data_IF_815222946960
#
_entry.id   IF_815222946960
#
_cell.length_a   1.000
_cell.length_b   1.000
_cell.length_c   1.000
_cell.angle_alpha   90.00
_cell.angle_beta   90.00
_cell.angle_gamma   90.00
#
_symmetry.space_group_name_H-M   'P 1'
#
loop_
_entity.id
_entity.type
_entity.pdbx_description
1 polymer ?
#
# COMPACT_ATOMS: atom_id res chain seq x y z
N UNK A 1 -8.17 -0.26 -15.92
CA UNK A 1 -6.79 0.30 -16.41
C UNK A 1 -5.91 -0.81 -15.18
N UNK A 2 -5.65 -1.43 -15.70
CA UNK A 2 -4.12 -2.53 -15.14
C UNK A 2 -3.02 -2.01 -14.10
N UNK A 3 -3.00 -1.97 -13.00
CA UNK A 3 -1.77 -1.35 -12.36
C UNK A 3 -0.44 -1.55 -12.71
N UNK A 4 0.92 -0.60 -12.91
CA UNK A 4 2.19 -0.35 -13.10
C UNK A 4 2.34 -1.96 -12.22
N UNK A 5 2.46 -2.85 -11.77
CA UNK A 5 2.84 -4.20 -11.40
C UNK A 5 2.72 -4.68 -12.04
N UNK A 6 1.14 -5.03 -12.54
CA UNK A 6 1.01 -5.90 -13.23
C UNK A 6 0.96 -5.77 -14.98
N UNK A 7 1.42 -5.08 -15.21
CA UNK A 7 1.92 -4.25 -16.83
C UNK A 7 3.61 -4.68 -16.20
N UNK A 8 4.19 -4.46 -15.72
CA UNK A 8 5.72 -5.60 -14.94
C UNK A 8 5.72 -6.56 -15.18
N UNK A 9 4.75 -6.98 -14.28
CA UNK A 9 4.46 -9.27 -14.40
C UNK A 9 4.66 -9.24 -16.09
N UNK A 10 3.43 -8.57 -16.37
CA UNK A 10 3.21 -9.19 -18.26
C UNK A 10 4.14 -9.26 -19.01
N UNK A 11 4.95 -7.97 -19.04
CA UNK A 11 6.06 -7.59 -19.75
C UNK A 11 7.66 -8.32 -18.95
N UNK A 12 7.70 -8.88 -17.74
CA UNK A 12 8.71 -9.79 -17.73
C UNK A 12 8.69 -10.92 -17.95
N UNK A 13 7.54 -11.37 -17.30
CA UNK A 13 6.52 -12.97 -17.95
C UNK A 13 6.61 -13.28 -19.47
N UNK A 14 6.49 -12.42 -20.12
CA UNK A 14 6.94 -12.73 -22.08
C UNK A 14 7.89 -12.36 -22.60
N UNK A 15 8.93 -11.14 -21.52
CA UNK A 15 10.41 -11.34 -21.70
C UNK A 15 11.89 -11.62 -21.01
N UNK A 16 11.14 -12.17 -20.01
CA UNK A 16 12.24 -12.76 -18.63
C UNK A 16 12.98 -12.03 -18.67
N UNK A 17 13.13 -10.89 -18.72
CA UNK A 17 14.02 -9.90 -18.78
C UNK A 17 13.96 -8.17 -17.91
N UNK A 18 14.37 -8.27 -16.99
CA UNK A 18 14.26 -6.76 -16.30
C UNK A 18 14.61 -5.56 -17.44
N UNK A 19 15.89 -5.67 -17.95
CA UNK A 19 16.15 -4.93 -18.84
C UNK A 19 14.90 -4.55 -20.10
N UNK A 20 14.23 -5.74 -20.87
CA UNK A 20 13.15 -5.07 -21.54
C UNK A 20 12.26 -4.51 -21.04
N UNK A 21 11.64 -4.94 -19.45
CA UNK A 21 10.82 -3.99 -18.56
C UNK A 21 10.69 -2.66 -18.49
N UNK A 22 12.17 -2.71 -17.92
CA UNK A 22 12.68 -0.81 -17.66
C UNK A 22 12.77 -0.23 -19.53
N UNK A 23 13.31 -0.99 -20.09
CA UNK A 23 12.86 -0.01 -21.43
C UNK A 23 11.42 0.00 -21.74
N UNK A 24 10.35 -1.01 -21.67
CA UNK A 24 9.09 -0.20 -22.38
C UNK A 24 8.21 0.12 -21.41
N UNK A 25 8.97 0.57 -19.74
CA UNK A 25 8.59 1.55 -18.90
C UNK A 25 8.93 2.94 -19.37
N UNK A 26 10.05 3.07 -19.89
CA UNK A 26 11.08 4.03 -20.28
C UNK A 26 9.85 4.73 -21.30
N UNK A 27 9.82 3.56 -22.64
CA UNK A 27 9.27 4.19 -23.60
C UNK A 27 7.43 4.49 -23.73
N UNK A 28 6.80 3.89 -22.77
CA UNK A 28 5.66 4.51 -22.33
C UNK A 28 5.02 5.28 -20.95
N UNK A 29 6.13 5.71 -20.35
CA UNK A 29 5.69 6.40 -19.32
C UNK A 29 6.58 6.89 -19.02
N UNK A 30 7.86 7.33 -19.88
CA UNK A 30 8.67 8.19 -19.45
C UNK A 30 9.50 8.07 -17.90
N UNK A 31 9.46 7.00 -17.31
CA UNK A 31 10.20 7.04 -15.66
C UNK A 31 10.17 5.26 -16.31
N UNK A 32 10.96 4.39 -15.29
CA UNK A 32 10.94 3.48 -15.55
C UNK A 32 11.96 2.84 -13.92
N UNK A 33 10.24 1.42 -13.34
CA UNK A 33 11.00 1.39 -11.88
C UNK A 33 12.31 0.73 -11.91
N UNK A 34 13.12 0.33 -10.90
CA UNK A 34 14.61 -0.01 -10.14
C UNK A 34 13.72 -1.65 -10.41
N UNK A 35 15.71 -1.62 -10.21
CA UNK A 35 15.44 -3.42 -10.74
C UNK A 35 14.90 -4.39 -9.48
N UNK A 36 15.42 -3.49 -8.36
CA UNK A 36 14.64 -4.12 -6.99
C UNK A 36 13.03 -4.84 -6.88
N UNK A 37 12.77 -3.08 -7.29
CA UNK A 37 11.07 -3.44 -7.45
C UNK A 37 10.54 -4.14 -8.01
N UNK A 38 11.01 -4.42 -9.39
CA UNK A 38 10.72 -5.38 -10.62
C UNK A 38 10.71 -6.92 -9.98
N UNK A 39 11.93 -7.06 -9.25
CA UNK A 39 12.42 -8.49 -8.62
C UNK A 39 11.51 -8.84 -7.53
N UNK A 40 11.37 -7.71 -6.88
CA UNK A 40 10.36 -8.08 -5.71
C UNK A 40 8.80 -8.11 -6.47
N UNK A 41 8.43 -7.77 -7.01
CA UNK A 41 7.02 -7.80 -8.01
C UNK A 41 6.92 -9.24 -8.05
N UNK A 42 7.90 -10.10 -8.90
CA UNK A 42 7.70 -10.82 -9.27
C UNK A 42 8.20 -12.03 -8.87
N UNK A 43 9.08 -12.28 -7.74
CA UNK A 43 8.97 -13.28 -6.43
C UNK A 43 7.13 -13.14 -5.88
N UNK A 44 7.20 -12.07 -5.79
CA UNK A 44 5.86 -11.82 -4.82
C UNK A 44 4.71 -12.33 -5.50
N UNK A 45 4.68 -12.44 -7.00
CA UNK A 45 4.10 -12.80 -7.60
C UNK A 45 3.61 -14.41 -7.98
N UNK A 46 5.26 -14.86 -8.10
CA UNK A 46 5.43 -16.59 -7.92
C UNK A 46 4.73 -17.24 -6.94
N UNK A 47 5.17 -16.09 -5.69
CA UNK A 47 4.44 -16.87 -4.15
C UNK A 47 3.32 -16.85 -4.12
N UNK A 48 2.53 -16.04 -4.54
CA UNK A 48 1.30 -15.13 -3.57
C UNK A 48 -0.04 -15.61 -4.82
N UNK A 49 0.51 -15.44 -6.14
CA UNK A 49 -0.51 -15.04 -7.23
C UNK A 49 -0.72 -13.75 -7.85
N UNK A 50 -0.02 -13.11 -6.73
CA UNK A 50 -0.77 -11.33 -6.54
C UNK A 50 0.18 -10.45 -6.57
N UNK A 51 0.00 -9.37 -6.94
CA UNK A 51 1.09 -8.13 -6.92
C UNK A 51 0.51 -6.96 -6.15
N UNK A 52 -0.60 -7.12 -5.58
CA UNK A 52 -0.97 -5.99 -4.41
C UNK A 52 -0.60 -5.99 -3.47
N UNK A 53 -0.61 -4.48 -2.91
CA UNK A 53 0.08 -4.40 -1.76
C UNK A 53 -0.49 -4.55 -0.65
N UNK A 54 0.00 -5.38 0.24
CA UNK A 54 -0.63 -6.34 1.46
C UNK A 54 -1.33 -5.12 2.47
N UNK A 55 -2.18 -5.50 3.09
CA UNK A 55 -2.88 -4.15 3.82
C UNK A 55 -2.27 -4.39 5.02
N UNK A 56 -1.01 -3.48 5.25
CA UNK A 56 -0.52 -2.92 6.73
C UNK A 56 -1.30 -3.27 7.86
N UNK A 57 -0.82 -3.93 9.23
CA UNK A 57 -1.80 -3.78 10.20
C UNK A 57 -2.01 -2.10 10.27
N UNK A 58 -3.26 -1.30 9.92
CA UNK A 58 -3.26 0.02 10.09
C UNK A 58 -3.33 0.29 11.56
N UNK A 59 -3.20 1.49 11.62
CA UNK A 59 -3.62 2.04 13.17
C UNK A 59 -4.59 1.37 14.00
N UNK A 60 -4.35 0.68 14.83
CA UNK A 60 -5.07 -0.38 15.81
C UNK A 60 -6.35 0.35 16.22
N UNK A 61 -7.76 0.03 15.90
CA UNK A 61 -8.62 0.68 16.39
C UNK A 61 -9.27 0.79 17.57
N UNK A 62 -9.51 2.24 18.34
CA UNK A 62 -9.55 2.57 19.54
C UNK A 62 -10.60 1.95 20.18
N UNK A 63 -10.71 1.42 21.41
CA UNK A 63 -11.92 0.34 21.45
C UNK A 63 -12.71 1.33 22.43
N UNK A 64 -13.85 1.04 22.45
CA UNK A 64 -15.63 1.93 22.81
C UNK A 64 -14.59 2.25 24.44
N UNK A 65 -14.71 1.71 25.25
CA UNK A 65 -14.05 1.70 26.73
C UNK A 65 -12.87 3.09 26.78
N UNK A 66 -11.80 3.01 25.68
CA UNK A 66 -10.87 4.07 25.41
C UNK A 66 -12.04 5.50 25.03
N UNK A 67 -12.71 5.61 24.65
CA UNK A 67 -13.39 6.63 24.31
C UNK A 67 -14.17 6.87 24.88
N UNK A 68 -14.93 6.37 25.92
CA UNK A 68 -15.74 6.67 27.10
C UNK A 68 -14.79 6.79 28.32
N UNK A 69 -13.48 6.80 28.47
CA UNK A 69 -12.88 7.04 29.60
C UNK A 69 -12.59 8.34 28.98
N UNK A 70 -12.12 9.17 27.90
CA UNK A 70 -11.65 10.20 27.57
C UNK A 70 -12.99 11.02 27.67
N UNK A 71 -14.44 10.77 27.28
CA UNK A 71 -15.62 11.42 27.80
C UNK A 71 -15.42 11.50 28.70
N UNK A 72 -15.82 10.46 29.66
CA UNK A 72 -15.62 10.90 31.12
C UNK A 72 -14.80 11.57 32.00
N UNK A 73 -13.51 12.09 31.48
CA UNK A 73 -12.67 12.80 31.48
C UNK A 73 -12.91 14.48 31.36
N UNK A 74 -13.43 14.88 30.15
CA UNK A 74 -14.17 16.07 29.81
C UNK A 74 -15.58 16.04 30.16
N UNK A 75 -16.14 15.28 30.64
CA UNK A 75 -17.34 15.49 30.96
C UNK A 75 -17.64 16.71 32.53
N UNK A 76 -16.65 16.65 33.18
CA UNK A 76 -16.38 17.30 34.82
C UNK A 76 -16.38 19.04 34.12
N UNK A 77 -15.47 18.84 32.97
CA UNK A 77 -15.21 20.55 32.35
C UNK A 77 -16.53 21.08 31.94
N UNK A 78 -17.24 20.31 31.15
CA UNK A 78 -18.36 20.50 30.41
C UNK A 78 -19.62 21.48 31.30
N UNK A 79 -19.82 20.86 32.30
CA UNK A 79 -20.63 21.26 33.67
C UNK A 79 -20.06 22.47 35.07
N UNK A 80 -19.76 23.53 34.57
CA UNK A 80 -19.36 24.64 34.95
C UNK A 80 -20.44 25.56 34.82
N UNK A 81 -21.14 25.92 35.62
CA UNK A 81 -22.78 26.70 35.92
C UNK A 81 -22.27 27.98 35.44
N UNK A 82 -22.49 29.19 34.56
CA UNK A 82 -21.89 30.39 33.88
C UNK A 82 -23.07 30.42 35.57
N UNK A 83 -22.58 31.06 36.32
CA UNK A 83 -23.84 32.23 37.30
C UNK A 83 -23.77 33.32 36.83
#
# INVERSE_FOLDING_TARGET
MATFQQKARFWFHESESIATVQRRFRYRNCWSPSKNSIKRWYEQFKGTGNVHHRRGAGRPSVSDEVVERVRETFTPLLLIPTS
#
